data_IF_838287885020
#
_entry.id   IF_838287885020
#
_cell.length_a   1.000
_cell.length_b   1.000
_cell.length_c   1.000
_cell.angle_alpha   90.00
_cell.angle_beta   90.00
_cell.angle_gamma   90.00
#
_symmetry.space_group_name_H-M   'P 1'
#
loop_
_entity.id
_entity.type
_entity.pdbx_description
1 polymer ?
#
# COMPACT_ATOMS: atom_id res chain seq x y z
N UNK A 1 -6.64 -18.40 -12.88
CA UNK A 1 -5.10 -18.02 -12.31
C UNK A 1 -4.82 -16.98 -12.16
N UNK A 2 -5.09 -15.49 -12.89
CA UNK A 2 -4.19 -14.24 -12.60
C UNK A 2 -4.68 -13.13 -11.91
N UNK A 3 -5.70 -13.65 -11.16
CA UNK A 3 -6.32 -13.13 -9.95
C UNK A 3 -5.52 -13.00 -8.47
N UNK A 4 -5.05 -14.45 -8.08
CA UNK A 4 -4.25 -15.26 -7.00
C UNK A 4 -3.22 -14.19 -7.61
N UNK A 5 -2.64 -13.83 -8.57
CA UNK A 5 -1.45 -13.23 -8.52
C UNK A 5 -1.23 -11.51 -8.83
N UNK A 6 -2.62 -10.78 -9.29
CA UNK A 6 -3.19 -9.56 -8.72
C UNK A 6 -3.34 -8.89 -7.36
N UNK A 7 -4.10 -9.65 -6.66
CA UNK A 7 -3.88 -9.72 -5.31
C UNK A 7 -2.21 -10.06 -4.28
N UNK A 8 -2.01 -11.22 -4.85
CA UNK A 8 -0.44 -11.03 -4.26
C UNK A 8 0.40 -9.78 -4.80
N UNK A 9 0.44 -9.61 -5.49
CA UNK A 9 1.65 -8.26 -5.68
C UNK A 9 0.81 -6.93 -5.65
N UNK A 10 -0.66 -6.62 -5.13
CA UNK A 10 -1.50 -5.52 -4.70
C UNK A 10 -0.49 -5.85 -3.25
N UNK A 11 -0.87 -6.83 -2.63
CA UNK A 11 -0.68 -7.13 -1.12
C UNK A 11 1.14 -6.85 -1.08
N UNK A 12 1.77 -7.44 -1.93
CA UNK A 12 3.33 -6.59 -1.88
C UNK A 12 3.86 -5.74 -1.91
N UNK A 13 3.20 -4.50 -2.68
CA UNK A 13 3.32 -3.22 -2.60
C UNK A 13 3.14 -2.51 -1.64
N UNK A 14 2.10 -3.49 -0.91
CA UNK A 14 1.09 -2.38 0.39
C UNK A 14 2.25 -2.33 1.30
N UNK A 15 3.20 -3.65 1.79
CA UNK A 15 3.55 -4.20 2.63
C UNK A 15 5.38 -3.24 2.57
N UNK A 16 5.77 -2.96 1.22
CA UNK A 16 7.13 -2.51 0.81
C UNK A 16 6.80 -1.20 1.33
N UNK A 17 5.66 -0.50 0.49
CA UNK A 17 5.13 0.98 1.29
C UNK A 17 4.68 1.14 2.65
N UNK A 18 4.42 0.78 3.17
CA UNK A 18 4.21 0.62 4.80
C UNK A 18 5.38 0.44 5.73
N UNK A 19 6.69 -0.37 5.22
CA UNK A 19 7.88 -0.25 5.76
C UNK A 19 8.41 0.83 5.85
N UNK A 20 8.28 1.41 4.62
CA UNK A 20 9.04 2.85 3.50
C UNK A 20 8.42 3.62 4.71
N UNK A 21 7.15 3.99 4.79
CA UNK A 21 6.64 4.88 5.66
C UNK A 21 6.72 5.27 7.62
N UNK A 22 7.11 3.82 7.76
CA UNK A 22 7.09 3.39 8.48
C UNK A 22 8.88 3.76 9.15
N UNK A 23 9.84 3.16 8.53
CA UNK A 23 11.03 4.10 8.39
C UNK A 23 11.12 5.54 8.39
N UNK A 24 10.18 6.25 7.69
CA UNK A 24 10.29 7.59 7.32
C UNK A 24 9.72 8.43 8.85
N UNK A 25 8.66 7.55 9.51
CA UNK A 25 7.68 8.26 10.69
C UNK A 25 9.04 8.16 11.53
N UNK A 26 9.98 6.87 11.75
CA UNK A 26 10.61 6.97 13.29
C UNK A 26 11.16 7.93 12.63
N UNK A 27 12.18 8.22 11.87
CA UNK A 27 13.24 8.71 11.97
C UNK A 27 13.02 10.55 11.62
N UNK A 28 11.81 10.57 11.82
CA UNK A 28 11.24 12.05 10.97
C UNK A 28 11.86 13.04 10.40
N UNK A 29 11.94 12.48 9.04
CA UNK A 29 12.51 13.08 8.25
C UNK A 29 11.96 14.04 7.52
N UNK A 30 10.76 13.56 6.61
CA UNK A 30 10.00 14.39 5.94
C UNK A 30 8.75 14.23 5.63
N UNK A 31 8.04 15.13 6.20
CA UNK A 31 6.66 15.31 6.33
C UNK A 31 5.73 15.23 5.02
N UNK A 32 6.58 16.20 4.44
CA UNK A 32 5.60 16.29 2.92
C UNK A 32 6.02 14.77 2.03
N UNK A 33 7.04 13.97 2.52
CA UNK A 33 7.10 12.38 1.56
C UNK A 33 6.50 11.31 2.77
N UNK A 34 6.19 11.77 4.41
CA UNK A 34 5.29 10.82 4.74
C UNK A 34 4.36 11.18 4.48
N UNK A 35 3.87 12.17 4.00
CA UNK A 35 1.78 12.43 3.41
C UNK A 35 2.14 11.89 2.01
N UNK A 36 2.44 11.81 1.20
CA UNK A 36 2.80 11.60 -0.04
C UNK A 36 2.72 9.99 -0.32
N UNK A 37 3.58 9.37 0.65
CA UNK A 37 3.37 7.62 0.78
C UNK A 37 1.99 7.26 1.67
N UNK A 38 1.35 8.18 2.52
CA UNK A 38 0.09 7.57 3.04
C UNK A 38 -0.47 7.76 1.79
N UNK A 39 -0.93 8.77 1.30
CA UNK A 39 -1.92 9.16 0.09
C UNK A 39 -1.47 7.69 -0.82
N UNK A 40 -0.57 7.62 -1.55
CA UNK A 40 -0.01 5.89 -2.16
C UNK A 40 -0.54 4.68 -1.77
N UNK A 41 -0.03 4.46 -0.44
CA UNK A 41 -0.71 3.29 0.44
C UNK A 41 -2.11 3.30 0.71
N UNK A 42 -2.93 4.49 1.03
CA UNK A 42 -4.47 4.80 0.44
C UNK A 42 -5.26 4.13 -0.84
N UNK A 43 -4.37 4.65 -1.90
CA UNK A 43 -4.92 4.07 -3.26
C UNK A 43 -4.70 2.38 -3.51
N UNK A 44 -3.17 2.04 -2.97
CA UNK A 44 -2.97 0.68 -2.77
C UNK A 44 -4.38 -0.11 -1.87
N UNK A 45 -4.58 0.16 -0.91
CA UNK A 45 -5.20 -0.49 0.22
C UNK A 45 -7.35 -0.67 -0.54
N UNK A 46 -7.41 0.98 -1.06
CA UNK A 46 -8.15 0.95 -2.06
C UNK A 46 -8.79 -0.14 -3.05
N UNK A 47 -7.94 -0.50 -3.79
CA UNK A 47 -7.28 -1.04 -5.27
C UNK A 47 -7.34 -2.85 -4.41
N UNK A 48 -7.06 -2.71 -3.33
CA UNK A 48 -6.92 -4.46 -2.40
C UNK A 48 -8.34 -4.49 -2.31
N UNK A 49 -9.23 -3.45 -1.59
CA UNK A 49 -10.59 -3.31 -1.36
C UNK A 49 -11.24 -3.55 -2.77
N UNK A 50 -11.19 -2.98 -3.84
CA UNK A 50 -12.01 -3.38 -4.80
C UNK A 50 -12.19 -4.84 -5.11
N UNK A 51 -10.49 -5.17 -5.35
CA UNK A 51 -9.94 -6.73 -5.87
C UNK A 51 -10.83 -7.89 -5.40
N UNK A 52 -10.79 -7.33 -3.75
CA UNK A 52 -11.29 -8.51 -2.92
C UNK A 52 -12.99 -8.41 -3.12
N UNK A 53 -13.51 -7.21 -2.75
CA UNK A 53 -14.97 -6.76 -2.80
C UNK A 53 -16.15 -7.30 -4.03
N UNK A 54 -15.50 -7.31 -5.41
CA UNK A 54 -15.66 -7.55 -6.23
C UNK A 54 -16.09 -8.91 -6.97
N UNK A 55 -15.41 -9.47 -5.85
CA UNK A 55 -15.09 -11.72 -5.49
C UNK A 55 -15.02 -12.46 -4.37
N UNK A 56 -15.97 -12.09 -3.89
CA UNK A 56 -15.96 -12.97 -2.10
C UNK A 56 -15.48 -14.67 -2.35
#
# INVERSE_FOLDING_TARGET
>A
MYKANTLKIINNEIEVKREELNELVLIKSDKDLILKLSVELDGLLNLYYLENIQHP
#
